data_IF_358995221053
#
_entry.id   IF_358995221053
#
_cell.length_a   1.000
_cell.length_b   1.000
_cell.length_c   1.000
_cell.angle_alpha   90.00
_cell.angle_beta   90.00
_cell.angle_gamma   90.00
#
_symmetry.space_group_name_H-M   'P 1'
#
loop_
_entity.id
_entity.type
_entity.pdbx_description
1 polymer ?
#
# COMPACT_ATOMS: atom_id res chain seq x y z
N UNK A 1 -6.67 -13.07 -5.91
CA UNK A 1 -7.33 -13.21 -4.85
C UNK A 1 -6.34 -12.60 -3.88
N UNK A 2 -5.06 -12.27 -4.06
CA UNK A 2 -4.21 -11.38 -3.48
C UNK A 2 -4.41 -10.28 -2.75
N UNK A 3 -4.80 -9.16 -3.68
CA UNK A 3 -5.28 -7.92 -3.76
C UNK A 3 -6.36 -7.38 -2.32
N UNK A 4 -7.11 -9.04 -2.47
CA UNK A 4 -8.45 -8.63 -1.18
C UNK A 4 -7.49 -9.20 0.14
N UNK A 5 -6.56 -10.15 0.04
CA UNK A 5 -6.05 -9.96 1.32
C UNK A 5 -5.55 -8.84 1.51
N UNK A 6 -4.55 -8.49 0.71
CA UNK A 6 -3.77 -7.05 1.16
C UNK A 6 -5.01 -6.30 1.67
N UNK A 7 -6.03 -5.67 1.23
CA UNK A 7 -7.04 -4.70 1.57
C UNK A 7 -7.78 -4.86 3.06
N UNK A 8 -7.48 -6.40 3.43
CA UNK A 8 -7.87 -7.02 4.76
C UNK A 8 -6.82 -6.14 5.50
N UNK A 9 -5.67 -7.13 5.53
CA UNK A 9 -4.69 -5.98 6.33
C UNK A 9 -4.37 -5.34 6.05
N UNK A 10 -4.16 -4.15 5.44
CA UNK A 10 -4.38 -2.49 5.13
C UNK A 10 -5.44 -1.79 5.92
N UNK A 11 -6.89 -2.98 6.07
CA UNK A 11 -7.32 -2.48 7.26
C UNK A 11 -7.67 -2.75 8.52
N UNK A 12 -6.92 -3.69 8.60
CA UNK A 12 -6.57 -3.87 10.43
C UNK A 12 -5.29 -3.03 10.64
N UNK A 13 -4.45 -2.80 9.57
CA UNK A 13 -3.58 -1.72 10.13
C UNK A 13 -4.03 -0.29 10.50
N UNK A 14 -5.12 0.29 9.50
CA UNK A 14 -5.80 1.44 10.27
C UNK A 14 -6.96 1.53 11.43
N UNK A 15 -7.53 0.16 11.32
CA UNK A 15 -8.53 0.26 12.48
C UNK A 15 -8.08 -1.12 13.94
N UNK A 16 -6.59 -1.11 13.46
CA UNK A 16 -6.75 -2.52 14.34
C UNK A 16 -7.49 -3.24 14.86
N UNK A 17 -8.49 -3.97 14.26
CA UNK A 17 -9.45 -4.72 14.10
C UNK A 17 -9.64 -5.24 13.06
N UNK A 18 -10.24 -6.97 12.66
CA UNK A 18 -10.85 -7.61 11.20
C UNK A 18 -11.62 -6.44 10.83
N UNK A 19 -11.88 -6.68 9.73
CA UNK A 19 -12.67 -6.47 9.20
C UNK A 19 -14.15 -6.81 9.10
N UNK A 20 -13.86 -8.14 9.00
CA UNK A 20 -15.56 -9.54 9.04
C UNK A 20 -15.07 -9.89 10.44
N UNK A 21 -15.68 -9.67 11.26
CA UNK A 21 -16.00 -10.26 12.52
C UNK A 21 -17.36 -10.06 12.73
N UNK A 22 -17.55 -11.78 13.48
CA UNK A 22 -18.81 -12.24 13.93
C UNK A 22 -19.16 -13.51 15.21
N UNK A 23 -19.99 -13.52 15.60
CA UNK A 23 -19.89 -14.91 16.97
C UNK A 23 -19.53 -16.25 16.21
N UNK A 24 -20.04 -16.36 15.21
CA UNK A 24 -19.83 -17.62 14.47
C UNK A 24 -19.53 -18.08 13.16
N UNK A 25 -19.32 -19.03 12.61
CA UNK A 25 -18.43 -18.98 11.41
C UNK A 25 -19.65 -18.88 10.08
N UNK A 26 -21.21 -18.96 10.53
CA UNK A 26 -22.19 -18.51 9.63
C UNK A 26 -22.07 -17.24 9.58
N UNK A 27 -22.10 -16.66 10.56
CA UNK A 27 -21.84 -15.21 10.41
C UNK A 27 -20.94 -14.19 9.80
N UNK A 28 -20.02 -15.08 10.38
CA UNK A 28 -18.88 -14.67 9.55
C UNK A 28 -18.33 -14.47 7.65
N UNK A 29 -18.82 -16.23 7.34
CA UNK A 29 -19.48 -16.05 5.49
C UNK A 29 -20.14 -15.36 5.14
N UNK A 30 -21.24 -14.91 6.12
CA UNK A 30 -22.47 -14.02 5.53
C UNK A 30 -21.90 -12.51 5.67
N UNK A 31 -20.76 -11.84 6.29
CA UNK A 31 -20.20 -10.71 6.04
C UNK A 31 -19.00 -10.67 5.03
N UNK A 32 -18.30 -12.08 4.61
CA UNK A 32 -17.51 -12.02 4.00
C UNK A 32 -17.91 -11.63 2.45
N UNK A 33 -18.99 -12.75 2.87
CA UNK A 33 -19.74 -13.11 0.94
C UNK A 33 -20.68 -11.76 0.50
N UNK A 34 -20.83 -11.50 1.91
CA UNK A 34 -21.87 -9.57 1.41
C UNK A 34 -20.59 -8.59 1.57
N UNK A 35 -19.81 -8.92 2.04
CA UNK A 35 -18.88 -7.63 2.03
C UNK A 35 -19.22 -6.29 2.94
N UNK A 36 -19.67 -7.18 4.13
CA UNK A 36 -20.31 -6.01 5.42
C UNK A 36 -18.94 -5.83 6.30
N UNK A 37 -18.44 -4.76 6.66
CA UNK A 37 -17.79 -4.50 7.58
C UNK A 37 -17.81 -2.75 7.53
N UNK A 38 -17.53 -2.32 8.96
CA UNK A 38 -17.16 -0.62 9.24
C UNK A 38 -16.25 -0.17 8.26
N UNK A 39 -17.05 1.16 7.76
CA UNK A 39 -15.85 1.91 7.16
C UNK A 39 -14.72 2.13 7.91
N UNK A 40 -13.73 2.44 7.26
CA UNK A 40 -12.11 2.44 7.43
C UNK A 40 -12.31 4.01 8.57
N UNK A 41 -11.17 3.89 9.62
CA UNK A 41 -11.49 5.41 10.47
C UNK A 41 -11.00 6.84 9.79
N UNK A 42 -12.05 7.17 9.81
CA UNK A 42 -12.16 8.98 9.75
C UNK A 42 -10.95 9.69 9.64
N UNK A 43 -10.41 9.34 10.50
CA UNK A 43 -9.06 10.11 10.99
C UNK A 43 -7.62 9.82 9.98
N UNK A 44 -7.79 8.83 8.78
CA UNK A 44 -7.29 8.61 7.78
C UNK A 44 -7.09 9.23 6.05
N UNK A 45 -6.78 10.28 5.56
CA UNK A 45 -7.35 10.61 4.37
C UNK A 45 -8.20 9.54 3.80
N UNK A 46 -9.30 10.40 3.00
CA UNK A 46 -9.91 9.58 2.01
C UNK A 46 -9.24 9.06 1.11
N UNK A 47 -8.34 9.09 0.78
CA UNK A 47 -8.01 8.26 -0.62
C UNK A 47 -7.24 6.77 0.09
N UNK A 48 -6.75 7.03 1.56
CA UNK A 48 -6.27 5.54 1.75
C UNK A 48 -7.71 4.75 1.94
N UNK A 49 -8.49 5.92 2.79
CA UNK A 49 -10.05 4.80 2.59
C UNK A 49 -10.53 4.29 1.83
N UNK A 50 -10.28 4.88 0.52
CA UNK A 50 -10.96 4.93 -1.12
C UNK A 50 -9.76 3.55 -1.55
N UNK A 51 -8.86 3.52 -1.09
CA UNK A 51 -7.73 2.16 -1.40
C UNK A 51 -8.38 1.03 -1.35
N UNK A 52 -8.37 0.89 0.33
CA UNK A 52 -9.06 -0.23 1.10
C UNK A 52 -10.10 -0.85 0.59
N UNK A 53 -11.61 0.41 0.39
CA UNK A 53 -12.59 0.18 -0.15
C UNK A 53 -12.79 -0.43 -1.91
N UNK A 54 -11.57 -0.02 -2.64
CA UNK A 54 -11.30 -0.27 -3.69
C UNK A 54 -11.20 -2.13 -3.66
N UNK A 55 -10.38 -2.27 -2.80
CA UNK A 55 -9.60 -3.69 -2.97
C UNK A 55 -10.70 -4.70 -1.96
N UNK A 56 -11.72 -4.35 -0.88
CA UNK A 56 -12.58 -4.64 -0.75
C UNK A 56 -13.61 -5.07 -1.30
N UNK A 57 -13.81 -5.15 -2.80
CA UNK A 57 -14.87 -5.72 -4.00
C UNK A 57 -15.33 -6.66 -3.84
N UNK A 58 -16.74 -6.94 -3.68
CA UNK A 58 -17.24 -8.31 -4.01
C UNK A 58 -16.35 -9.23 -5.48
N UNK A 59 -16.90 -8.70 -6.24
CA UNK A 59 -16.91 -9.05 -7.41
C UNK A 59 -15.22 -9.19 -7.94
N UNK A 60 -14.25 -9.66 -7.81
CA UNK A 60 -12.71 -9.82 -8.24
C UNK A 60 -12.05 -9.05 -9.21
N UNK A 61 -12.94 -8.91 -10.38
CA UNK A 61 -12.99 -7.99 -11.58
C UNK A 61 -12.77 -6.77 -11.19
N UNK A 62 -13.78 -5.80 -10.31
CA UNK A 62 -13.76 -4.55 -9.93
C UNK A 62 -12.57 -3.70 -8.88
N UNK A 63 -12.31 -5.17 -8.39
CA UNK A 63 -11.11 -5.59 -7.81
C UNK A 63 -9.52 -4.14 -8.63
N UNK A 64 -9.16 -3.52 -8.01
CA UNK A 64 -7.61 -2.47 -8.92
C UNK A 64 -6.98 -3.82 -9.16
N UNK A 65 -5.78 -3.16 -9.92
CA UNK A 65 -4.96 -4.46 -10.40
C UNK A 65 -4.06 -3.46 -9.46
N UNK A 66 -2.75 -4.59 -8.78
CA UNK A 66 -1.87 -3.50 -8.34
C UNK A 66 -1.15 -2.26 -8.65
N UNK A 67 -0.73 -2.34 -10.24
CA UNK A 67 -0.40 -1.28 -11.01
C UNK A 67 -1.07 -0.17 -11.21
N UNK A 68 -2.38 -0.32 -11.10
CA UNK A 68 -3.46 0.67 -10.55
C UNK A 68 -3.55 1.56 -9.07
N UNK A 69 -3.58 0.46 -8.29
CA UNK A 69 -3.29 1.57 -7.10
C UNK A 69 -2.43 2.23 -7.18
N UNK A 70 -1.11 1.75 -7.06
CA UNK A 70 0.01 2.29 -7.37
C UNK A 70 0.38 3.69 -8.14
N UNK A 71 -0.17 3.75 -9.22
CA UNK A 71 -0.59 5.08 -9.44
C UNK A 71 -2.16 6.04 -9.10
N UNK A 72 -2.22 5.46 -7.74
CA UNK A 72 -3.38 6.60 -7.26
C UNK A 72 -2.60 7.52 -6.35
N UNK A 73 -2.84 9.08 -6.92
CA UNK A 73 -2.37 9.99 -6.17
C UNK A 73 -1.29 9.80 -4.58
N UNK A 74 -2.30 9.49 -3.65
CA UNK A 74 -1.98 9.01 -2.33
C UNK A 74 -0.83 8.14 -2.14
N UNK A 75 -0.99 6.93 -3.06
CA UNK A 75 0.01 6.60 -3.02
C UNK A 75 1.48 6.82 -4.00
N UNK A 76 1.49 7.28 -5.34
CA UNK A 76 1.98 8.24 -6.32
C UNK A 76 2.99 9.15 -5.59
N UNK A 77 2.55 10.14 -4.68
CA UNK A 77 3.26 11.08 -3.74
C UNK A 77 4.04 10.22 -2.75
N UNK A 78 3.57 9.21 -2.11
CA UNK A 78 4.13 8.79 -0.78
C UNK A 78 5.45 8.17 -1.36
N UNK A 79 5.51 7.35 -2.48
CA UNK A 79 6.56 6.61 -3.23
C UNK A 79 7.55 7.45 -3.70
N UNK A 80 7.11 8.86 -4.04
CA UNK A 80 8.04 9.41 -5.00
C UNK A 80 8.43 10.28 -3.76
N UNK A 81 7.70 10.51 -2.34
CA UNK A 81 9.38 10.85 -0.67
C UNK A 81 9.83 9.94 -0.61
N UNK A 82 9.32 8.54 -0.49
CA UNK A 82 9.98 7.22 -0.42
C UNK A 82 11.17 7.53 -0.84
N UNK A 83 11.86 7.55 -1.91
CA UNK A 83 12.66 7.59 -3.18
C UNK A 83 13.63 9.30 -2.40
N UNK A 84 13.24 9.90 -1.70
CA UNK A 84 13.73 11.12 -1.52
C UNK A 84 14.48 10.81 -0.19
N UNK A 85 13.49 10.42 1.20
CA UNK A 85 14.19 10.00 2.26
C UNK A 85 14.66 8.20 2.31
N UNK A 86 14.60 8.06 1.42
CA UNK A 86 16.03 6.31 1.75
C UNK A 86 17.03 6.56 2.51
N UNK A 87 17.60 7.37 3.16
CA UNK A 87 18.69 7.57 3.97
C UNK A 87 18.19 7.82 4.99
N UNK A 88 16.70 8.25 5.51
CA UNK A 88 16.28 8.63 6.65
C UNK A 88 15.34 7.66 7.36
N UNK A 89 14.98 6.98 6.25
CA UNK A 89 12.99 5.87 6.35
C UNK A 89 14.41 4.78 6.64
N UNK A 90 14.56 3.60 7.05
CA UNK A 90 14.43 2.44 7.66
C UNK A 90 13.91 1.42 6.38
N UNK A 91 14.54 1.96 5.06
CA UNK A 91 14.04 1.14 3.59
C UNK A 91 15.47 0.71 3.12
N UNK A 92 15.83 -0.19 3.33
CA UNK A 92 17.26 -0.03 2.66
C UNK A 92 17.40 0.22 1.15
N UNK A 93 18.44 1.10 0.82
CA UNK A 93 18.47 1.67 -0.67
C UNK A 93 18.02 0.75 -1.72
N UNK A 94 18.87 -0.73 -1.54
CA UNK A 94 18.78 -1.96 -2.22
C UNK A 94 17.23 -2.25 -2.51
N UNK A 95 16.58 -2.03 -1.91
CA UNK A 95 15.07 -1.79 -1.65
C UNK A 95 14.38 -1.33 -2.45
N UNK A 96 14.32 0.08 -2.46
CA UNK A 96 14.15 1.13 -3.25
C UNK A 96 14.67 1.13 -4.74
N UNK A 97 16.21 0.60 -5.43
CA UNK A 97 16.76 0.10 -6.44
C UNK A 97 15.73 -0.90 -7.00
N UNK A 98 15.67 -2.52 -5.75
CA UNK A 98 14.62 -3.13 -6.51
C UNK A 98 13.37 -2.94 -7.18
N UNK A 99 12.41 -1.86 -6.67
CA UNK A 99 11.42 -1.35 -7.20
C UNK A 99 11.62 -0.41 -8.22
N UNK A 100 12.44 0.41 -8.44
CA UNK A 100 12.78 0.77 -9.38
C UNK A 100 12.81 -0.15 -10.50
N UNK A 101 14.26 -0.94 -10.67
CA UNK A 101 14.53 -2.38 -11.60
C UNK A 101 13.57 -2.74 -11.95
N UNK A 102 12.31 -3.12 -11.17
CA UNK A 102 10.92 -4.06 -11.65
C UNK A 102 9.97 -3.19 -11.95
N UNK A 103 10.26 -1.80 -12.58
CA UNK A 103 9.54 -1.15 -12.77
C UNK A 103 7.70 -0.48 -11.98
N UNK A 104 8.38 -0.62 -10.84
CA UNK A 104 6.99 -0.70 -9.88
C UNK A 104 6.84 0.64 -9.19
N UNK A 105 7.81 1.38 -9.66
CA UNK A 105 8.11 2.95 -9.15
C UNK A 105 8.68 3.91 -9.98
N UNK A 106 8.20 4.87 -11.06
CA UNK A 106 8.90 5.71 -11.73
C UNK A 106 9.60 7.07 -11.11
N UNK A 107 10.97 7.29 -11.05
CA UNK A 107 11.82 8.10 -10.66
C UNK A 107 12.43 9.23 -11.41
N UNK A 108 11.81 10.32 -11.32
CA UNK A 108 12.70 11.56 -12.11
C UNK A 108 13.92 11.40 -12.04
N UNK A 109 15.09 10.96 -13.53
CA UNK A 109 16.37 10.91 -13.30
C UNK A 109 17.58 11.64 -12.04
N UNK A 110 16.80 12.73 -12.25
CA UNK A 110 17.47 13.89 -11.07
C UNK A 110 17.34 13.70 -9.80
N UNK A 111 16.07 12.62 -9.46
CA UNK A 111 16.31 12.49 -8.01
C UNK A 111 17.02 10.95 -7.77
N UNK A 112 16.95 10.44 -8.56
CA UNK A 112 17.37 9.37 -8.69
C UNK A 112 19.30 8.59 -8.44
N UNK A 113 19.45 9.79 -9.14
CA UNK A 113 21.05 10.41 -8.80
C UNK A 113 21.56 10.82 -7.84
N UNK A 114 20.61 11.79 -7.25
CA UNK A 114 21.04 11.89 -5.70
C UNK A 114 21.11 10.90 -4.89
N UNK A 115 20.21 9.73 -4.53
CA UNK A 115 20.16 8.94 -4.26
C UNK A 115 21.30 7.98 -4.21
N UNK A 116 21.54 7.42 -5.54
CA UNK A 116 22.84 6.91 -5.92
C UNK A 116 24.31 7.92 -5.20
N UNK A 117 24.43 8.57 -4.94
CA UNK A 117 25.65 9.15 -4.48
C UNK A 117 25.27 9.00 -2.95
N UNK A 118 24.46 9.63 -2.38
CA UNK A 118 23.99 9.02 -1.09
C UNK A 118 24.81 7.61 -0.79
N UNK A 119 24.16 6.58 -1.34
CA UNK A 119 24.42 5.28 -1.30
C UNK A 119 25.74 5.14 -0.75
N UNK A 120 26.42 5.78 -1.77
CA UNK A 120 27.92 5.33 -2.50
C UNK A 120 29.30 5.74 -1.36
N UNK A 121 28.54 7.51 -0.51
CA UNK A 121 29.16 7.91 0.54
C UNK A 121 28.77 7.35 1.79
N UNK A 122 27.99 6.77 2.21
CA UNK A 122 27.06 5.97 3.96
C UNK A 122 28.33 4.67 3.59
N UNK A 123 28.63 3.61 2.49
CA UNK A 123 29.24 2.78 1.89
C UNK A 123 31.42 3.39 2.04
N UNK A 124 31.57 4.36 2.62
CA UNK A 124 32.61 4.64 2.92
C UNK A 124 33.09 5.13 4.39
N UNK A 125 32.52 4.66 5.19
CA UNK A 125 33.06 4.99 6.90
C UNK A 125 32.58 3.21 7.28
#
# INVERSE_FOLDING_TARGET
>A
SDVWAMGVVLYELLAHRHPFNAKDMKGLMYKILRVIYDPPPTTFSQGLQDIVTSMLQRDPNLRPKVAALLDQPVLKERLQQLSQFADDMCVPASYIQYLIDNDVIEVEENEFSQFKHSLHTSKAQ
#
